data_IF_322717104207
#
_entry.id   IF_322717104207
#
_cell.length_a   1.000
_cell.length_b   1.000
_cell.length_c   1.000
_cell.angle_alpha   90.00
_cell.angle_beta   90.00
_cell.angle_gamma   90.00
#
_symmetry.space_group_name_H-M   'P 1'
#
loop_
_entity.id
_entity.type
_entity.pdbx_description
1 polymer ?
#
# COMPACT_ATOMS: atom_id res chain seq x y z
N UNK A 1 14.68 1.72 9.22
CA UNK A 1 13.12 1.74 8.62
C UNK A 1 13.53 1.11 7.38
N UNK A 2 13.06 -0.11 7.05
CA UNK A 2 13.85 -1.09 5.55
C UNK A 2 12.25 -0.30 4.70
N UNK A 3 12.04 0.59 4.09
CA UNK A 3 11.15 0.58 3.09
C UNK A 3 11.48 0.11 2.05
N UNK A 4 10.93 -1.74 1.76
CA UNK A 4 10.91 -2.25 0.69
C UNK A 4 9.48 -1.56 -0.13
N UNK A 5 10.47 -0.67 -1.01
CA UNK A 5 9.20 -0.09 -1.93
C UNK A 5 8.90 -1.83 -2.40
N UNK A 6 7.25 -1.41 -2.72
CA UNK A 6 6.76 -1.73 -3.55
C UNK A 6 7.07 -0.86 -5.41
N UNK A 7 7.09 -1.91 -5.97
CA UNK A 7 6.99 -1.01 -7.16
C UNK A 7 6.37 0.26 -7.54
N UNK A 8 7.03 1.29 -7.20
CA UNK A 8 6.44 2.87 -7.58
C UNK A 8 4.94 3.02 -8.36
N UNK A 9 5.59 1.87 -9.44
CA UNK A 9 4.65 1.41 -10.50
C UNK A 9 3.21 1.00 -10.60
N UNK A 10 3.68 0.22 -9.23
CA UNK A 10 2.60 -0.93 -9.11
C UNK A 10 1.64 -0.52 -7.65
N UNK A 11 2.36 0.90 -7.24
CA UNK A 11 1.12 1.36 -6.19
C UNK A 11 0.71 2.52 -6.72
N UNK A 12 0.88 3.26 -7.85
CA UNK A 12 0.24 4.56 -8.49
C UNK A 12 -0.75 3.71 -9.25
N UNK A 13 -0.68 2.59 -9.77
CA UNK A 13 -1.86 2.21 -10.89
C UNK A 13 -2.96 1.50 -9.82
N UNK A 14 -2.51 0.62 -8.83
CA UNK A 14 -3.13 0.24 -8.03
C UNK A 14 -4.02 1.17 -7.24
N UNK A 15 -3.35 2.53 -6.62
CA UNK A 15 -4.17 4.07 -5.69
C UNK A 15 -5.11 4.43 -6.35
N UNK A 16 -4.92 4.76 -8.23
CA UNK A 16 -5.69 5.15 -9.11
C UNK A 16 -7.21 4.23 -9.43
N UNK A 17 -6.65 3.14 -9.10
CA UNK A 17 -7.81 1.68 -9.86
C UNK A 17 -9.06 1.55 -8.59
N UNK A 18 -7.95 1.66 -7.61
CA UNK A 18 -9.23 1.00 -7.12
C UNK A 18 -9.47 2.32 -5.69
N UNK A 19 -8.66 3.40 -5.53
CA UNK A 19 -9.08 4.46 -4.74
C UNK A 19 -9.56 5.80 -5.40
N UNK A 20 -8.76 6.34 -5.90
CA UNK A 20 -8.58 8.01 -6.56
C UNK A 20 -10.04 7.98 -7.84
N UNK A 21 -9.74 6.80 -8.78
CA UNK A 21 -10.85 7.08 -9.43
C UNK A 21 -12.09 6.50 -9.19
N UNK A 22 -12.04 6.28 -7.83
CA UNK A 22 -14.10 5.71 -7.25
C UNK A 22 -14.01 6.26 -6.29
N UNK A 23 -13.56 7.49 -5.75
CA UNK A 23 -13.73 8.25 -4.67
C UNK A 23 -14.03 9.78 -5.19
N UNK A 24 -15.05 10.61 -4.44
CA UNK A 24 -14.87 11.78 -4.51
C UNK A 24 -13.80 12.47 -3.26
N UNK A 25 -13.51 13.16 -3.31
CA UNK A 25 -12.76 13.97 -2.17
C UNK A 25 -13.43 15.64 -1.83
N UNK A 26 -13.96 15.69 -0.63
CA UNK A 26 -14.41 16.49 -0.18
C UNK A 26 -13.33 18.01 -0.44
N UNK A 27 -12.55 17.67 0.72
CA UNK A 27 -11.57 18.39 1.23
C UNK A 27 -10.37 17.60 0.81
N UNK A 28 -9.13 18.70 0.71
CA UNK A 28 -7.86 18.19 1.09
C UNK A 28 -7.58 16.90 2.35
N UNK A 29 -7.89 17.91 3.09
CA UNK A 29 -7.59 16.97 4.98
C UNK A 29 -8.46 15.60 4.41
N UNK A 30 -9.75 15.35 4.23
CA UNK A 30 -10.56 14.13 3.81
C UNK A 30 -9.53 13.38 2.45
N UNK A 31 -9.32 13.95 1.71
CA UNK A 31 -8.41 13.18 0.89
C UNK A 31 -7.37 12.35 1.23
N UNK A 32 -6.06 13.07 2.18
CA UNK A 32 -5.14 12.75 3.07
C UNK A 32 -5.61 11.26 3.98
N UNK A 33 -6.19 12.10 4.61
CA UNK A 33 -6.92 10.30 5.53
C UNK A 33 -7.09 9.40 4.80
N UNK A 34 -8.24 9.37 3.54
CA UNK A 34 -8.45 8.20 3.29
C UNK A 34 -7.37 7.64 2.21
N UNK A 35 -6.72 8.12 1.81
CA UNK A 35 -5.05 7.89 0.82
C UNK A 35 -4.48 7.25 2.11
N UNK A 36 -4.34 7.88 3.32
CA UNK A 36 -3.23 6.77 4.38
C UNK A 36 -3.99 5.91 5.04
N UNK A 37 -5.30 5.81 5.41
CA UNK A 37 -6.01 4.24 5.27
C UNK A 37 -5.80 3.14 3.79
N UNK A 38 -6.09 3.54 3.19
CA UNK A 38 -5.84 2.62 1.58
C UNK A 38 -4.38 2.55 2.04
N UNK A 39 -3.03 3.19 1.84
CA UNK A 39 -2.11 2.49 2.27
C UNK A 39 -1.96 1.63 3.23
N UNK A 40 -2.16 2.18 4.68
CA UNK A 40 -2.37 1.35 5.55
C UNK A 40 -2.74 0.19 5.96
N UNK A 41 -3.84 0.45 5.66
CA UNK A 41 -5.04 -0.85 5.98
C UNK A 41 -5.20 -1.92 4.94
N UNK A 42 -5.00 -1.18 3.43
CA UNK A 42 -5.40 -2.27 2.29
C UNK A 42 -4.26 -2.44 1.81
N UNK A 43 -3.22 -1.46 0.96
CA UNK A 43 -1.93 -2.02 0.66
C UNK A 43 -1.30 -2.49 1.18
N UNK A 44 -0.66 -2.05 2.22
CA UNK A 44 0.31 -2.78 2.94
C UNK A 44 -0.34 -4.00 3.54
N UNK A 45 -0.92 -3.95 4.24
CA UNK A 45 -1.48 -5.55 5.15
C UNK A 45 -2.60 -6.31 4.03
N UNK A 46 -2.59 -6.14 3.52
CA UNK A 46 -4.34 -6.92 2.66
C UNK A 46 -3.41 -7.09 0.58
N UNK A 47 -2.85 -6.46 0.22
CA UNK A 47 -2.47 -6.46 -1.12
C UNK A 47 -1.52 -7.41 -0.86
N UNK A 48 -1.21 -8.86 -1.87
CA UNK A 48 0.11 -9.47 -2.45
C UNK A 48 0.45 -9.00 -3.60
N UNK A 49 1.82 -9.25 -3.71
CA UNK A 49 2.46 -8.93 -4.31
C UNK A 49 3.36 -9.88 -5.18
N UNK A 50 3.30 -9.94 -6.90
CA UNK A 50 3.86 -11.24 -7.16
C UNK A 50 5.89 -11.23 -7.25
N UNK A 51 5.67 -9.70 -6.89
CA UNK A 51 7.69 -9.68 -6.69
C UNK A 51 8.10 -9.67 -5.78
N UNK A 52 7.27 -10.31 -4.64
CA UNK A 52 7.53 -10.84 -3.47
C UNK A 52 7.18 -12.21 -2.93
N UNK A 53 6.91 -12.88 -3.91
CA UNK A 53 6.87 -13.86 -4.03
C UNK A 53 4.56 -14.08 -3.47
N UNK A 54 4.19 -12.93 -3.79
CA UNK A 54 2.56 -13.51 -3.48
C UNK A 54 2.58 -13.31 -2.12
N UNK A 55 3.29 -12.73 -1.45
CA UNK A 55 3.14 -12.07 0.07
C UNK A 55 2.61 -10.93 0.01
N UNK A 56 1.70 -10.33 1.21
CA UNK A 56 1.49 -8.68 1.80
C UNK A 56 3.07 -8.02 2.04
N UNK A 57 3.31 -6.78 2.15
CA UNK A 57 3.92 -6.10 2.21
C UNK A 57 4.69 -6.00 3.89
N UNK A 58 3.73 -6.59 4.30
CA UNK A 58 3.56 -6.32 5.96
C UNK A 58 4.06 -7.45 6.38
N UNK A 59 4.00 -9.05 5.62
CA UNK A 59 3.99 -9.82 6.24
C UNK A 59 5.99 -9.83 5.52
N UNK A 60 6.20 -9.32 4.45
CA UNK A 60 7.81 -9.43 4.01
C UNK A 60 8.80 -8.63 4.94
N UNK A 61 8.17 -7.31 5.97
CA UNK A 61 8.82 -6.89 6.82
C UNK A 61 8.73 -7.29 7.65
N UNK A 62 7.83 -7.98 7.92
CA UNK A 62 8.22 -8.91 9.79
C UNK A 62 8.98 -10.03 9.90
N UNK A 63 8.77 -10.84 8.23
CA UNK A 63 9.84 -11.87 7.79
C UNK A 63 11.12 -11.12 8.27
N UNK A 64 11.61 -10.34 7.64
CA UNK A 64 12.96 -9.31 7.40
C UNK A 64 13.25 -9.01 8.69
N UNK A 65 12.49 -8.21 9.57
CA UNK A 65 12.59 -8.19 11.34
C UNK A 65 13.03 -9.30 11.74
N UNK A 66 12.16 -10.28 11.28
CA UNK A 66 12.79 -11.93 12.31
C UNK A 66 14.17 -12.46 11.62
N UNK A 67 14.60 -12.03 10.95
CA UNK A 67 15.42 -12.51 10.10
C UNK A 67 16.95 -11.53 10.46
N UNK A 68 16.73 -10.72 11.17
CA UNK A 68 17.90 -9.61 11.63
C UNK A 68 17.85 -9.83 13.24
#
# INVERSE_FOLDING_TARGET
>A
MARFTSSFFSFHASLKKEEVNLAIYYDFNTARLLIFEYIESWYNRKRIHSSIGYITLQKCEDIARLSA
#
